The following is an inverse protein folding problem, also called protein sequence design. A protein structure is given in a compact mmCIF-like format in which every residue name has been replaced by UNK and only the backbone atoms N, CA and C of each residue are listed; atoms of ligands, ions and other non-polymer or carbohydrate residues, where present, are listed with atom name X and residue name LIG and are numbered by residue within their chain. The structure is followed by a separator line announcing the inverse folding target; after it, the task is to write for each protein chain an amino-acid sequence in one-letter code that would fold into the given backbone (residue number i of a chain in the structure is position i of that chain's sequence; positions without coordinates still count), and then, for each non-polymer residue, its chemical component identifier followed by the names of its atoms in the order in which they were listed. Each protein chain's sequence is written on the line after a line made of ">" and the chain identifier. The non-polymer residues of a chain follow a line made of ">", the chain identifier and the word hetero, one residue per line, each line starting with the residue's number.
data_IF_009076557760
#
_entry.id   IF_009076557760
#
_cell.length_a   1.000
_cell.length_b   1.000
_cell.length_c   1.000
_cell.angle_alpha   90.00
_cell.angle_beta   90.00
_cell.angle_gamma   90.00
#
_symmetry.space_group_name_H-M   'P 1'
#
loop_
_entity.id
_entity.type
_entity.pdbx_description
1 polymer ?
#
# COMPACT_ATOMS: atom_id res chain seq x y z
N UNK A 1 15.36 -17.76 -7.39
CA UNK A 1 15.45 -16.25 -6.70
C UNK A 1 14.07 -15.76 -6.61
N UNK A 2 12.94 -15.54 -6.22
CA UNK A 2 12.10 -14.34 -6.32
C UNK A 2 12.51 -12.93 -7.07
N UNK A 3 12.03 -12.01 -7.61
CA UNK A 3 11.75 -10.57 -7.84
C UNK A 3 10.87 -10.17 -6.51
N UNK A 4 11.73 -9.04 -6.15
CA UNK A 4 11.07 -8.13 -5.03
C UNK A 4 10.85 -6.56 -5.85
N UNK A 5 9.79 -6.42 -5.15
CA UNK A 5 9.31 -5.01 -5.94
C UNK A 5 8.68 -4.58 -4.23
N UNK A 6 9.52 -3.66 -3.67
CA UNK A 6 9.38 -3.17 -2.84
C UNK A 6 8.97 -1.05 -2.99
N UNK A 7 7.61 -1.35 -2.06
CA UNK A 7 6.90 0.05 -2.06
C UNK A 7 7.24 1.12 -1.17
N UNK A 8 7.72 2.49 -0.62
CA UNK A 8 7.44 3.04 0.44
C UNK A 8 6.84 4.80 -0.05
N UNK A 9 6.56 5.73 1.27
CA UNK A 9 6.34 6.50 1.78
C UNK A 9 7.58 7.88 1.71
N UNK A 10 8.78 7.05 1.82
CA UNK A 10 10.11 7.66 2.27
C UNK A 10 11.05 7.82 0.95
N UNK A 11 11.48 9.22 1.06
CA UNK A 11 12.45 8.91 0.00
C UNK A 11 13.87 8.62 0.62
N UNK A 12 13.98 7.16 -0.20
CA UNK A 12 15.34 6.49 0.28
C UNK A 12 16.14 6.57 -0.95
N UNK A 13 17.54 6.19 -0.79
CA UNK A 13 18.23 6.20 -1.39
C UNK A 13 17.74 4.80 -2.38
N UNK A 14 17.51 5.23 -3.96
CA UNK A 14 16.41 4.17 -4.53
C UNK A 14 17.67 3.29 -5.59
N UNK A 15 17.72 1.84 -4.75
CA UNK A 15 17.88 0.44 -5.68
C UNK A 15 17.17 0.53 -6.14
N UNK A 16 17.75 -0.90 -7.18
CA UNK A 16 16.52 -1.41 -8.45
C UNK A 16 16.08 -1.95 -7.58
N UNK A 17 14.35 -1.74 -7.70
CA UNK A 17 13.06 -2.25 -7.02
C UNK A 17 12.87 -1.92 -5.66
N UNK A 18 12.91 -0.63 -5.50
CA UNK A 18 12.42 -0.09 -4.96
C UNK A 18 11.66 1.10 -5.27
N UNK A 19 10.06 1.24 -4.93
CA UNK A 19 9.26 2.53 -5.61
C UNK A 19 8.93 3.57 -4.85
N UNK A 20 9.31 4.99 -4.41
CA UNK A 20 8.65 6.08 -3.37
C UNK A 20 7.32 6.27 -3.90
N UNK A 21 5.86 6.13 -4.04
CA UNK A 21 4.66 6.27 -4.00
C UNK A 21 4.01 7.54 -3.14
N UNK A 22 4.78 7.79 -2.21
CA UNK A 22 3.73 8.99 -1.09
C UNK A 22 3.23 7.85 -0.16
N UNK A 23 2.20 9.10 0.10
CA UNK A 23 1.52 8.39 0.60
C UNK A 23 0.38 7.26 0.32
N UNK A 24 -0.44 6.50 0.54
CA UNK A 24 -1.29 5.95 -0.04
C UNK A 24 -2.34 6.13 0.36
N UNK A 25 -3.81 6.12 -0.83
CA UNK A 25 -5.12 6.29 -0.41
C UNK A 25 -5.68 5.54 -1.35
N UNK A 26 -7.14 5.87 -1.32
CA UNK A 26 -8.15 5.11 -2.49
C UNK A 26 -7.83 5.62 -3.65
N UNK A 27 -7.40 6.68 -4.14
CA UNK A 27 -6.80 6.73 -5.09
C UNK A 27 -5.60 5.91 -5.90
N UNK A 28 -4.49 5.56 -4.96
CA UNK A 28 -3.43 5.18 -5.76
C UNK A 28 -3.67 4.30 -6.73
N UNK A 29 -2.57 4.84 -7.56
CA UNK A 29 -2.94 3.95 -8.82
C UNK A 29 -1.58 2.80 -8.87
N UNK A 30 -2.49 1.40 -8.54
CA UNK A 30 -1.17 0.46 -8.50
C UNK A 30 -1.05 -0.35 -9.97
N UNK A 31 -1.40 -0.44 -10.39
CA UNK A 31 -1.53 -1.08 -11.84
C UNK A 31 -0.09 -0.97 -12.72
N UNK A 32 0.63 -0.12 -13.08
CA UNK A 32 1.95 -0.81 -13.29
C UNK A 32 2.82 -1.77 -13.04
N UNK A 33 2.47 -1.72 -10.89
CA UNK A 33 3.74 -2.16 -10.30
C UNK A 33 2.77 -3.43 -9.82
N UNK A 34 2.01 -3.43 -10.01
CA UNK A 34 0.92 -5.14 -9.92
C UNK A 34 1.29 -5.90 -11.29
N UNK A 35 1.82 -5.53 -12.57
CA UNK A 35 1.84 -6.24 -13.70
C UNK A 35 2.89 -7.37 -13.60
N UNK A 36 2.06 -8.42 -13.42
CA UNK A 36 3.38 -9.86 -13.50
C UNK A 36 3.49 -10.24 -11.98
N UNK A 37 3.14 -9.17 -11.10
CA UNK A 37 3.05 -10.08 -9.64
C UNK A 37 2.40 -11.01 -9.42
N UNK A 38 2.78 -11.90 -8.87
CA UNK A 38 2.37 -13.48 -8.59
C UNK A 38 1.86 -12.93 -7.04
N UNK A 39 2.21 -12.55 -6.15
CA UNK A 39 2.19 -12.43 -4.67
C UNK A 39 2.02 -10.95 -4.14
N UNK A 40 1.10 -10.19 -4.06
CA UNK A 40 1.41 -9.14 -2.61
C UNK A 40 1.51 -9.19 -1.01
N UNK A 41 1.90 -8.20 -0.67
CA UNK A 41 2.34 -8.30 0.71
C UNK A 41 2.05 -7.26 1.38
N UNK A 42 0.85 -6.40 2.15
CA UNK A 42 0.43 -5.59 2.22
C UNK A 42 1.20 -5.08 4.05
N UNK A 43 1.92 -4.75 4.12
CA UNK A 43 2.87 -4.67 5.28
C UNK A 43 2.35 -2.83 5.52
N UNK A 44 1.54 -2.02 4.68
CA UNK A 44 1.09 -0.38 5.11
C UNK A 44 0.64 -0.58 6.22
N UNK A 45 0.52 0.36 7.21
CA UNK A 45 -0.41 1.18 7.86
C UNK A 45 -0.06 2.30 8.78
N UNK A 46 -1.28 2.58 9.57
CA UNK A 46 -1.11 3.44 10.18
C UNK A 46 -1.30 3.32 11.79
N UNK A 47 -0.56 3.09 12.98
CA UNK A 47 -0.76 2.89 14.29
C UNK A 47 -1.42 3.97 15.20
N UNK A 48 -0.69 5.22 14.53
CA UNK A 48 -0.50 6.35 15.30
C UNK A 48 -2.39 6.69 15.45
N UNK A 49 -2.47 7.02 16.58
CA UNK A 49 -3.92 7.44 17.00
C UNK A 49 -3.17 9.23 17.24
N UNK A 50 -3.18 10.03 16.51
CA UNK A 50 -2.95 11.57 17.08
C UNK A 50 -3.69 12.24 17.80
N UNK A 51 -3.11 12.36 19.02
CA UNK A 51 -4.43 12.91 20.43
C UNK A 51 -5.00 14.25 20.38
N UNK A 52 -4.41 15.02 18.77
CA UNK A 52 -5.63 16.09 19.19
C UNK A 52 -6.60 16.43 18.71
N UNK A 53 -7.37 15.50 17.49
CA UNK A 53 -8.79 15.65 17.13
C UNK A 53 -9.25 14.26 16.95
N UNK A 54 -10.37 13.26 17.47
CA UNK A 54 -10.87 12.12 17.56
C UNK A 54 -10.83 12.05 16.28
N UNK A 55 -12.05 12.95 15.57
CA UNK A 55 -12.78 12.87 14.21
C UNK A 55 -11.54 12.55 13.26
N UNK A 56 -10.79 13.40 12.96
CA UNK A 56 -9.52 13.29 12.13
C UNK A 56 -8.31 12.48 12.15
N UNK A 57 -8.63 11.82 13.19
CA UNK A 57 -7.49 10.48 13.57
C UNK A 57 -7.82 9.43 13.13
N UNK A 58 -9.31 9.20 13.36
CA UNK A 58 -10.16 8.48 12.62
C UNK A 58 -10.59 7.92 10.87
N UNK A 59 -10.44 8.85 10.61
CA UNK A 59 -10.32 9.96 9.38
C UNK A 59 -9.62 9.24 9.08
N UNK A 60 -8.19 9.33 9.31
CA UNK A 60 -6.97 8.96 8.85
C UNK A 60 -6.35 8.07 9.31
N UNK A 61 -6.78 6.97 9.94
CA UNK A 61 -6.80 5.86 10.05
C UNK A 61 -7.48 4.95 8.79
N UNK A 62 -8.70 5.50 8.99
CA UNK A 62 -9.69 4.65 7.94
C UNK A 62 -8.76 4.74 6.18
N UNK A 63 -8.70 6.08 5.77
CA UNK A 63 -7.72 6.52 4.85
C UNK A 63 -6.75 5.30 4.88
N UNK A 64 -5.41 5.27 5.68
CA UNK A 64 -5.11 4.30 4.95
C UNK A 64 -4.86 2.83 5.69
N UNK A 65 -5.69 2.31 6.49
CA UNK A 65 -6.12 1.18 6.74
C UNK A 65 -7.11 0.18 6.32
N UNK A 66 -7.90 1.09 5.92
CA UNK A 66 -9.34 1.05 5.32
C UNK A 66 -9.52 0.87 3.89
N UNK A 67 -9.27 2.13 3.42
CA UNK A 67 -9.61 2.55 1.90
C UNK A 67 -8.55 2.21 1.19
N UNK A 68 -7.34 2.51 1.15
CA UNK A 68 -5.94 2.49 0.22
C UNK A 68 -6.25 0.50 0.48
N UNK A 69 -5.69 -0.15 1.75
CA UNK A 69 -6.08 -1.38 1.65
C UNK A 69 -6.82 -2.27 0.59
N UNK A 70 -8.50 -1.49 0.53
CA UNK A 70 -9.19 -2.04 -0.27
C UNK A 70 -8.89 -1.69 -1.87
N UNK A 71 -8.29 -0.58 -2.22
CA UNK A 71 -8.00 -0.02 -3.43
C UNK A 71 -7.10 -0.92 -3.65
N UNK A 72 -5.60 -1.16 -2.93
CA UNK A 72 -4.64 -2.47 -3.61
C UNK A 72 -4.90 -3.81 -3.64
N UNK A 73 -6.47 -4.54 -2.73
CA UNK A 73 -7.12 -5.63 -2.54
C UNK A 73 -7.32 -5.37 -4.35
N UNK A 74 -8.54 -4.92 -4.69
CA UNK A 74 -8.87 -4.81 -5.53
C UNK A 74 -8.02 -4.61 -7.02
N UNK A 75 -6.84 -3.86 -6.96
CA UNK A 75 -6.02 -3.63 -7.77
C UNK A 75 -5.50 -5.00 -8.39
N UNK A 76 -5.12 -5.72 -7.36
CA UNK A 76 -4.29 -6.32 -7.62
C UNK A 76 -5.35 -7.89 -7.83
N UNK A 77 -6.37 -7.98 -7.29
CA UNK A 77 -7.69 -9.31 -8.13
C UNK A 77 -7.31 -8.74 -9.30
N UNK A 78 -8.12 -7.18 -9.71
CA UNK A 78 -7.77 -7.55 -11.09
C UNK A 78 -6.71 -7.33 -12.04
N UNK A 79 -5.40 -6.99 -11.47
CA UNK A 79 -3.68 -7.68 -11.98
C UNK A 79 -3.70 -8.89 -12.18
N UNK A 80 -4.38 -10.19 -11.68
CA UNK A 80 -4.10 -11.45 -11.61
C UNK A 80 -3.12 -11.76 -10.35
N UNK A 81 -3.25 -11.39 -9.52
CA UNK A 81 -1.88 -11.50 -8.12
C UNK A 81 -3.03 -12.46 -7.66
N UNK A 82 -2.28 -14.06 -7.36
CA UNK A 82 -2.42 -15.30 -6.78
C UNK A 82 -2.93 -14.91 -5.27
N UNK A 83 -1.77 -14.38 -4.45
CA UNK A 83 -1.92 -14.20 -2.71
C UNK A 83 -1.63 -13.11 -2.58
N UNK A 84 -3.09 -12.58 -1.84
CA UNK A 84 -2.44 -11.42 -1.39
C UNK A 84 -2.55 -11.50 0.50
N UNK A 85 -1.38 -11.22 0.92
CA UNK A 85 -0.88 -11.44 2.54
C UNK A 85 -1.14 -9.61 3.13
N UNK A 86 -2.50 -9.83 3.49
CA UNK A 86 -2.76 -8.88 4.92
C UNK A 86 -2.54 -9.22 6.14
N UNK A 87 -1.26 -8.34 6.73
CA UNK A 87 -0.79 -8.02 8.09
C UNK A 87 -1.27 -7.10 8.88
#
# INVERSE_FOLDING_TARGET
>A
GHEVILTTRRQENIAEGIFNLGDISADTNWAHLLQGCDTVIHTAGSAHILNDDAQDALAEFRRVNHDATIKLAKDAASSGVKHFIFI
#
